data_IF_439643551006
#
_entry.id   IF_439643551006
#
_cell.length_a   1.000
_cell.length_b   1.000
_cell.length_c   1.000
_cell.angle_alpha   90.00
_cell.angle_beta   90.00
_cell.angle_gamma   90.00
#
_symmetry.space_group_name_H-M   'P 1'
#
loop_
_entity.id
_entity.type
_entity.pdbx_description
1 polymer ?
#
# COMPACT_ATOMS: atom_id res chain seq x y z
N UNK A 1 12.21 -1.19 13.25
CA UNK A 1 12.48 -1.41 12.05
C UNK A 1 12.01 -0.88 10.89
N UNK A 2 12.44 -0.19 10.24
CA UNK A 2 11.99 0.42 8.83
C UNK A 2 11.93 -0.69 7.49
N UNK A 3 10.57 -0.91 7.48
CA UNK A 3 9.53 -1.23 6.07
C UNK A 3 9.64 -0.81 5.45
N UNK A 4 10.01 -1.08 3.72
CA UNK A 4 9.39 -0.46 2.51
C UNK A 4 9.70 -1.00 1.36
N UNK A 5 8.00 -0.80 0.76
CA UNK A 5 7.94 -2.17 -0.08
C UNK A 5 7.13 -0.52 -1.54
N UNK A 6 7.11 -1.00 -2.79
CA UNK A 6 6.58 0.00 -3.41
C UNK A 6 5.30 -0.55 -3.82
N UNK A 7 4.27 0.03 -3.62
CA UNK A 7 2.75 0.10 -4.11
C UNK A 7 2.58 0.51 -5.26
N UNK A 8 1.98 -0.08 -6.30
CA UNK A 8 1.41 0.01 -7.81
C UNK A 8 0.13 0.72 -8.02
N UNK A 9 0.41 2.02 -8.23
CA UNK A 9 -1.33 2.95 -8.25
C UNK A 9 -1.58 2.61 -9.67
N UNK A 10 -2.90 1.98 -10.03
CA UNK A 10 -3.25 1.75 -11.67
C UNK A 10 -4.45 2.73 -11.69
N UNK A 11 -4.25 3.74 -12.46
CA UNK A 11 -5.27 4.61 -12.90
C UNK A 11 -6.16 4.81 -14.27
N UNK A 12 -6.24 3.54 -14.44
CA UNK A 12 -7.02 2.95 -15.72
C UNK A 12 -8.71 3.70 -15.26
N UNK A 13 -8.91 3.41 -14.27
CA UNK A 13 -10.47 3.54 -13.79
C UNK A 13 -10.07 4.85 -13.05
N UNK A 14 -9.55 5.67 -13.21
CA UNK A 14 -9.82 7.33 -11.96
C UNK A 14 -10.69 7.99 -12.64
N UNK A 15 -11.15 8.63 -11.99
CA UNK A 15 -12.49 9.25 -12.17
C UNK A 15 -11.76 10.84 -11.69
N UNK A 16 -12.28 11.40 -13.22
CA UNK A 16 -11.17 13.03 -12.83
C UNK A 16 -12.16 13.89 -11.65
N UNK A 17 -13.40 13.39 -11.29
CA UNK A 17 -14.20 14.50 -10.24
C UNK A 17 -13.47 13.62 -9.58
N UNK A 18 -13.30 12.92 -8.75
CA UNK A 18 -12.40 12.62 -7.61
C UNK A 18 -13.65 11.47 -6.32
N UNK A 19 -14.57 11.22 -7.63
CA UNK A 19 -15.72 10.75 -6.50
C UNK A 19 -16.17 9.42 -5.98
N UNK A 20 -15.32 8.75 -7.05
CA UNK A 20 -14.67 7.15 -7.28
C UNK A 20 -13.81 6.43 -6.59
N UNK A 21 -13.98 5.53 -6.34
CA UNK A 21 -12.41 4.94 -5.78
C UNK A 21 -11.87 4.39 -7.02
N UNK A 22 -11.49 5.36 -7.86
CA UNK A 22 -11.06 4.24 -9.13
C UNK A 22 -9.43 4.11 -9.64
N UNK A 23 -8.53 4.83 -8.56
CA UNK A 23 -6.89 4.50 -8.40
C UNK A 23 -7.33 3.23 -7.51
N UNK A 24 -6.91 2.25 -8.48
CA UNK A 24 -6.26 0.82 -8.16
C UNK A 24 -4.91 0.55 -7.16
N UNK A 25 -4.62 -0.18 -6.13
CA UNK A 25 -3.59 0.11 -5.48
C UNK A 25 -3.14 -1.11 -5.07
N UNK A 26 -1.85 -1.93 -5.66
CA UNK A 26 -1.31 -3.14 -4.95
C UNK A 26 -0.11 -3.29 -4.48
N UNK A 27 0.93 -4.45 -3.78
CA UNK A 27 1.71 -4.52 -3.81
C UNK A 27 2.46 -5.65 -4.07
N UNK A 28 3.06 -5.63 -5.84
CA UNK A 28 3.82 -7.24 -5.75
C UNK A 28 4.64 -7.72 -5.03
N UNK A 29 4.93 -7.59 -3.94
CA UNK A 29 5.72 -8.48 -2.88
C UNK A 29 4.44 -8.60 -1.84
N UNK A 30 3.65 -8.11 -1.79
CA UNK A 30 2.83 -8.72 -0.88
C UNK A 30 1.52 -8.20 -1.27
N UNK A 31 1.14 -9.65 -1.99
CA UNK A 31 -0.20 -9.74 -3.02
C UNK A 31 -1.41 -9.63 -1.95
N UNK A 32 -1.90 -9.94 -0.45
CA UNK A 32 -2.87 -9.66 -0.09
C UNK A 32 -3.03 -8.26 0.54
N UNK A 33 -2.16 -7.60 0.49
CA UNK A 33 -2.36 -6.37 0.29
C UNK A 33 -2.69 -5.04 -0.86
N UNK A 34 -3.82 -5.17 -0.88
CA UNK A 34 -4.49 -4.09 -1.65
C UNK A 34 -5.23 -3.01 -1.70
N UNK A 35 -6.09 -2.27 -2.19
CA UNK A 35 -6.90 -1.07 -1.64
C UNK A 35 -7.26 -0.72 -3.25
N UNK A 36 -7.80 0.93 -3.25
CA UNK A 36 -8.25 1.89 -3.95
C UNK A 36 -8.49 2.71 -3.28
N UNK A 37 -8.35 3.73 -3.82
CA UNK A 37 -8.08 5.51 -3.32
C UNK A 37 -8.99 6.35 -4.17
N UNK A 38 -9.46 7.46 -4.00
CA UNK A 38 -10.18 8.88 -4.89
C UNK A 38 -9.14 9.49 -5.59
N UNK A 39 -8.32 9.86 -4.36
CA UNK A 39 -7.10 10.60 -4.84
C UNK A 39 -5.42 10.30 -4.84
N UNK A 40 -4.64 10.58 -4.99
CA UNK A 40 -3.33 10.09 -5.04
C UNK A 40 -2.95 10.50 -3.39
N UNK A 41 -3.18 11.60 -2.48
CA UNK A 41 -2.73 11.57 -1.18
C UNK A 41 -3.74 10.66 -0.68
N UNK A 42 -4.86 10.59 -0.76
CA UNK A 42 -5.55 9.19 -0.03
C UNK A 42 -5.11 7.96 -0.55
N UNK A 43 -4.76 7.98 -1.64
CA UNK A 43 -3.95 6.50 -1.92
C UNK A 43 -2.80 6.47 -0.70
N UNK A 44 -1.95 7.34 -0.87
CA UNK A 44 -0.88 6.99 -0.38
C UNK A 44 -0.95 6.55 1.31
N UNK A 45 -2.23 7.37 1.93
CA UNK A 45 -2.82 6.85 2.96
C UNK A 45 -3.49 5.81 3.49
N UNK A 46 -3.79 5.29 2.20
CA UNK A 46 -4.76 4.11 2.19
C UNK A 46 -3.52 2.81 2.28
N UNK A 47 -2.77 2.60 1.13
CA UNK A 47 -1.56 1.88 0.67
C UNK A 47 -0.55 1.64 2.35
N UNK A 48 -0.15 3.03 3.05
CA UNK A 48 0.45 2.99 4.05
C UNK A 48 -0.59 2.19 5.63
N UNK A 49 -1.51 2.24 5.44
CA UNK A 49 -3.18 1.44 6.61
C UNK A 49 -2.84 0.41 5.88
N UNK A 50 -2.69 -0.08 4.63
CA UNK A 50 -2.76 -1.74 4.10
C UNK A 50 -1.77 -2.33 4.54
N UNK A 51 -0.86 -2.03 4.08
CA UNK A 51 0.57 -2.33 4.42
C UNK A 51 0.55 -3.05 5.55
N UNK A 52 0.50 -1.47 6.34
CA UNK A 52 0.48 -2.19 8.00
C UNK A 52 -0.40 -2.96 8.35
N UNK A 53 -1.43 -3.21 7.99
CA UNK A 53 -2.24 -4.23 8.71
C UNK A 53 -2.08 -5.43 8.14
N UNK A 54 -1.57 -5.85 7.38
CA UNK A 54 -1.30 -6.96 6.36
C UNK A 54 -0.59 -7.41 7.22
N UNK A 55 0.48 -6.93 7.93
CA UNK A 55 2.18 -7.17 8.40
C UNK A 55 2.23 -7.22 9.94
N UNK A 56 1.10 -6.39 10.46
CA UNK A 56 1.38 -6.09 11.99
C UNK A 56 0.96 -7.82 12.59
N UNK A 57 0.91 -8.58 11.93
CA UNK A 57 0.70 -9.79 12.82
C UNK A 57 1.75 -10.77 12.46
N UNK A 58 2.51 -10.72 11.28
CA UNK A 58 3.37 -11.85 10.95
C UNK A 58 4.63 -11.66 11.38
N UNK A 59 5.32 -12.12 11.80
CA UNK A 59 7.01 -12.64 12.03
C UNK A 59 7.86 -11.80 11.44
N UNK A 60 8.59 -11.07 11.84
CA UNK A 60 9.57 -10.05 10.66
C UNK A 60 9.99 -11.65 9.46
N UNK A 61 10.96 -12.06 10.16
CA UNK A 61 11.51 -12.74 9.14
C UNK A 61 10.47 -13.84 8.24
N UNK A 62 9.10 -13.69 7.82
CA UNK A 62 7.96 -14.01 7.61
C UNK A 62 7.87 -12.56 5.60
N UNK A 63 8.64 -11.55 6.54
CA UNK A 63 8.68 -10.61 5.16
C UNK A 63 9.50 -11.32 4.38
N UNK A 64 8.31 -10.46 2.86
CA UNK A 64 8.84 -10.47 2.08
C UNK A 64 10.09 -9.74 1.68
N UNK A 65 11.20 -10.24 0.66
CA UNK A 65 12.44 -8.93 0.43
C UNK A 65 11.74 -7.77 -0.64
N UNK A 66 11.81 -7.24 -0.53
CA UNK A 66 11.41 -5.55 -1.40
C UNK A 66 11.98 -6.18 -2.40
N UNK A 67 11.24 -5.88 -3.82
CA UNK A 67 11.16 -5.79 -4.84
C UNK A 67 12.23 -3.99 -5.18
N UNK A 68 13.05 -4.14 -6.19
CA UNK A 68 13.82 -3.05 -6.18
C UNK A 68 12.62 -1.74 -7.65
N UNK A 69 13.02 -1.06 -7.70
CA UNK A 69 11.80 -0.47 -8.77
C UNK A 69 12.00 -1.23 -10.15
N UNK A 70 13.34 -1.52 -10.24
CA UNK A 70 13.72 -1.78 -11.81
C UNK A 70 13.04 -3.36 -12.33
N UNK A 71 12.60 -4.24 -10.79
CA UNK A 71 12.02 -5.07 -10.87
C UNK A 71 10.52 -5.23 -10.99
N UNK A 72 9.93 -4.05 -10.99
CA UNK A 72 8.51 -3.71 -11.24
C UNK A 72 8.02 -3.46 -12.54
N UNK A 73 7.30 -3.94 -13.21
CA UNK A 73 6.62 -3.70 -14.09
C UNK A 73 5.34 -2.82 -14.19
N UNK A 74 5.62 -1.86 -15.07
CA UNK A 74 4.59 -0.77 -14.69
C UNK A 74 3.43 -0.92 -16.28
N UNK A 75 2.36 -0.76 -16.22
CA UNK A 75 1.80 -0.42 -17.15
C UNK A 75 1.39 0.60 -17.91
N UNK A 76 0.89 1.18 -18.29
CA UNK A 76 0.71 2.22 -19.08
C UNK A 76 0.17 3.79 -18.19
N UNK A 77 -0.34 3.44 -17.28
CA UNK A 77 -1.29 4.10 -16.55
C UNK A 77 -0.87 3.68 -14.73
N UNK A 78 0.13 2.85 -14.93
CA UNK A 78 0.50 2.87 -13.60
C UNK A 78 1.67 3.47 -13.02
N UNK A 79 1.95 3.58 -11.71
CA UNK A 79 2.92 4.55 -10.89
C UNK A 79 3.23 3.81 -10.09
N UNK A 80 4.83 3.23 -9.44
CA UNK A 80 5.68 2.98 -8.40
C UNK A 80 5.63 4.06 -7.36
N UNK A 81 4.89 3.54 -6.05
CA UNK A 81 4.97 4.60 -5.42
C UNK A 81 5.56 3.92 -4.06
N UNK A 82 6.93 4.37 -3.02
CA UNK A 82 7.27 4.02 -1.97
C UNK A 82 6.81 4.19 -0.97
N UNK A 83 6.34 3.41 -0.35
CA UNK A 83 5.46 3.02 0.88
C UNK A 83 6.16 2.69 1.87
N UNK A 84 6.77 3.58 2.98
CA UNK A 84 7.85 3.28 4.13
C UNK A 84 6.79 3.88 5.31
N UNK A 85 7.41 2.89 6.19
CA UNK A 85 7.04 2.99 7.68
C UNK A 85 8.04 2.59 9.03
N UNK A 86 8.02 3.05 10.04
CA UNK A 86 9.47 2.22 10.79
C UNK A 86 8.20 1.37 11.72
N UNK A 87 8.29 0.02 12.30
CA UNK A 87 7.71 -0.61 13.12
C UNK A 87 7.44 -0.11 14.39
N UNK A 88 8.40 0.25 15.24
CA UNK A 88 8.55 0.84 16.29
C UNK A 88 7.28 2.04 16.26
N UNK A 89 6.90 2.47 15.24
CA UNK A 89 5.39 3.78 15.31
C UNK A 89 4.78 3.31 15.04
N UNK A 90 4.07 2.27 14.74
CA UNK A 90 2.51 2.16 14.29
C UNK A 90 1.57 2.28 15.18
N UNK A 91 1.01 3.37 15.10
CA UNK A 91 -0.79 3.51 16.01
C UNK A 91 -1.60 2.68 15.27
N UNK A 92 -1.64 1.50 16.49
CA UNK A 92 -3.21 0.71 16.53
C UNK A 92 -4.28 1.17 16.29
N UNK A 93 -4.29 2.30 16.95
CA UNK A 93 -5.81 2.55 16.90
C UNK A 93 -6.22 3.06 15.91
N UNK A 94 -5.54 2.96 14.48
CA UNK A 94 -6.22 3.38 13.63
C UNK A 94 -6.63 2.67 12.65
N UNK A 95 -6.89 1.35 13.17
CA UNK A 95 -6.81 0.01 12.91
C UNK A 95 -8.30 -0.67 13.82
N UNK A 96 -9.48 0.07 13.84
CA UNK A 96 -10.59 0.04 15.01
C UNK A 96 -11.08 -1.34 15.07
N UNK A 97 -11.18 -2.00 13.90
CA UNK A 97 -11.82 -3.41 14.14
C UNK A 97 -10.52 -4.47 14.90
N UNK A 98 -9.21 -3.99 15.33
CA UNK A 98 -8.22 -4.97 16.56
C UNK A 98 -8.79 -4.52 17.89
N UNK A 99 -10.02 -3.46 17.68
CA UNK A 99 -10.20 -3.08 19.43
C UNK A 99 -11.36 -3.66 19.93
N UNK A 100 -11.64 -4.30 18.62
CA UNK A 100 -13.48 -5.10 19.83
C UNK A 100 -13.18 -6.30 20.51
#
# INVERSE_FOLDING_TARGET
MRVSYYAVFNYDEYDKNEEKYGISITFPDIPEANTCARTYAEGVDMALDVLQLCLIDREVESYSTPSSIENIRLGKNEKAILIQYDTDKIDISRFKFFNE
#
